data_IF_346945455410
#
_entry.id   IF_346945455410
#
_cell.length_a   1.000
_cell.length_b   1.000
_cell.length_c   1.000
_cell.angle_alpha   90.00
_cell.angle_beta   90.00
_cell.angle_gamma   90.00
#
_symmetry.space_group_name_H-M   'P 1'
#
loop_
_entity.id
_entity.type
_entity.pdbx_description
1 polymer ?
#
# COMPACT_ATOMS: atom_id res chain seq x y z
N UNK A 1 5.60 -11.47 -8.91
CA UNK A 1 4.73 -12.30 -8.93
C UNK A 1 4.21 -11.66 -7.62
N UNK A 2 2.93 -11.20 -7.71
CA UNK A 2 1.35 -10.87 -6.11
C UNK A 2 0.54 -11.93 -6.76
N UNK A 3 0.06 -12.36 -5.03
CA UNK A 3 -0.88 -13.30 -4.84
C UNK A 3 -0.87 -14.85 -5.95
N UNK A 4 0.24 -15.40 -5.23
CA UNK A 4 0.68 -16.79 -6.20
C UNK A 4 -0.27 -17.79 -5.88
N UNK A 5 -1.11 -18.34 -6.55
CA UNK A 5 -1.73 -19.44 -6.49
C UNK A 5 -0.84 -21.08 -6.65
N UNK A 6 -0.33 -21.30 -5.53
CA UNK A 6 0.39 -23.04 -5.56
C UNK A 6 0.19 -24.01 -6.00
N UNK A 7 -1.13 -23.64 -6.58
CA UNK A 7 -2.20 -25.42 -7.03
C UNK A 7 -1.67 -25.31 -8.47
N UNK A 8 -2.39 -23.98 -8.64
CA UNK A 8 -1.93 -23.88 -10.08
C UNK A 8 -0.81 -23.11 -11.01
N UNK A 9 0.15 -22.98 -10.01
CA UNK A 9 1.35 -22.39 -10.36
C UNK A 9 1.37 -21.01 -10.99
N UNK A 10 0.26 -20.15 -10.94
CA UNK A 10 -0.27 -19.12 -11.29
C UNK A 10 -0.11 -17.53 -10.26
N UNK A 11 0.17 -16.41 -10.75
CA UNK A 11 -0.26 -15.57 -10.09
C UNK A 11 -1.15 -14.16 -10.58
N UNK A 12 -1.70 -13.77 -10.00
CA UNK A 12 -2.39 -12.66 -10.43
C UNK A 12 -2.27 -11.63 -11.11
N UNK A 13 -0.86 -11.05 -10.46
CA UNK A 13 -0.01 -10.31 -11.18
C UNK A 13 1.20 -10.43 -11.23
N UNK A 14 1.97 -9.89 -12.78
CA UNK A 14 3.15 -10.45 -13.44
C UNK A 14 4.09 -9.12 -13.72
N UNK A 15 5.43 -9.20 -13.27
CA UNK A 15 6.00 -8.39 -13.70
C UNK A 15 7.23 -8.74 -14.92
N UNK A 16 7.25 -7.81 -15.97
CA UNK A 16 8.19 -8.49 -17.39
C UNK A 16 8.91 -7.20 -17.52
N UNK A 17 10.26 -7.70 -18.32
CA UNK A 17 11.22 -6.90 -18.80
C UNK A 17 11.72 -7.30 -19.97
N UNK A 18 10.92 -6.57 -20.76
CA UNK A 18 10.89 -6.94 -22.64
C UNK A 18 10.81 -5.65 -23.46
N UNK A 19 12.09 -5.91 -24.61
CA UNK A 19 12.00 -4.59 -24.94
C UNK A 19 10.40 -5.18 -26.22
N UNK A 20 9.81 -4.13 -26.17
CA UNK A 20 8.56 -4.23 -26.98
C UNK A 20 7.99 -3.29 -27.94
N UNK A 21 7.68 -2.59 -29.30
CA UNK A 21 7.17 -2.65 -30.51
C UNK A 21 7.11 -0.98 -30.55
N UNK A 22 7.38 -0.31 -31.48
CA UNK A 22 7.51 0.77 -32.16
C UNK A 22 5.58 0.91 -32.39
N UNK A 23 4.77 1.01 -32.01
CA UNK A 23 3.52 0.93 -31.77
C UNK A 23 3.35 2.03 -30.96
N UNK A 24 3.43 3.63 -31.47
CA UNK A 24 3.21 4.60 -31.25
C UNK A 24 1.91 5.50 -30.69
N UNK A 25 0.69 4.34 -31.26
CA UNK A 25 -0.67 4.54 -31.31
C UNK A 25 -1.40 4.38 -30.26
N UNK A 26 -1.92 5.46 -29.79
CA UNK A 26 -2.16 6.15 -27.85
C UNK A 26 -2.63 7.39 -28.38
N UNK A 27 -3.66 7.02 -27.41
CA UNK A 27 -4.76 8.60 -26.80
C UNK A 27 -4.22 8.28 -25.59
N UNK A 28 -4.27 9.99 -25.37
CA UNK A 28 -3.73 10.24 -23.86
C UNK A 28 -5.33 10.59 -23.15
N UNK A 29 -5.07 9.44 -21.88
CA UNK A 29 -5.99 9.49 -20.81
C UNK A 29 -5.91 10.57 -19.51
N UNK A 30 -4.36 10.53 -19.35
CA UNK A 30 -4.07 11.34 -17.79
C UNK A 30 -2.93 11.91 -18.25
N UNK A 31 -2.16 12.96 -17.42
CA UNK A 31 -0.79 13.34 -17.38
C UNK A 31 -0.56 14.55 -17.27
N UNK A 32 0.59 15.04 -16.92
CA UNK A 32 0.95 16.32 -16.98
C UNK A 32 2.34 16.12 -16.54
N UNK A 33 3.15 17.69 -17.62
CA UNK A 33 4.16 18.19 -17.30
C UNK A 33 4.64 18.71 -15.89
N UNK A 34 3.77 19.01 -15.09
CA UNK A 34 3.48 19.69 -14.42
C UNK A 34 3.80 19.10 -12.10
N UNK A 35 3.79 17.48 -12.89
CA UNK A 35 4.30 16.78 -11.76
C UNK A 35 5.78 16.83 -11.68
N UNK A 36 6.35 16.60 -10.89
CA UNK A 36 7.62 16.86 -10.00
C UNK A 36 8.44 15.65 -10.70
N UNK A 37 7.33 14.51 -11.25
CA UNK A 37 8.11 13.41 -12.25
C UNK A 37 6.68 13.52 -13.09
N UNK A 38 6.85 14.26 -14.50
CA UNK A 38 6.05 14.20 -15.60
C UNK A 38 5.38 12.72 -15.82
N UNK A 39 4.55 12.49 -16.06
CA UNK A 39 3.76 11.00 -15.94
C UNK A 39 2.03 11.02 -16.45
N UNK A 40 2.02 10.52 -17.98
CA UNK A 40 1.28 10.40 -18.79
C UNK A 40 0.60 8.68 -18.84
N UNK A 41 -0.29 8.37 -19.07
CA UNK A 41 -1.25 7.48 -19.32
C UNK A 41 -1.46 7.93 -20.50
N UNK A 42 -1.66 6.55 -21.25
CA UNK A 42 -1.82 6.42 -22.91
C UNK A 42 -2.80 5.46 -22.97
N UNK A 43 -4.25 5.07 -23.70
CA UNK A 43 -4.31 3.85 -24.27
C UNK A 43 -4.42 3.82 -25.68
N UNK A 44 -4.05 2.57 -25.98
CA UNK A 44 -3.81 1.82 -28.05
C UNK A 44 -5.01 1.84 -28.34
N UNK A 45 -4.48 1.64 -29.36
CA UNK A 45 -6.34 0.93 -30.03
C UNK A 45 -6.23 -0.67 -29.44
N UNK A 46 -5.33 -1.18 -29.21
CA UNK A 46 -5.11 -2.67 -28.94
C UNK A 46 -6.06 -2.53 -27.23
N UNK A 47 -6.59 -1.63 -26.40
CA UNK A 47 -6.87 -1.88 -25.15
C UNK A 47 -5.81 -1.66 -24.56
N UNK A 48 -4.27 -1.58 -24.68
CA UNK A 48 -3.26 -1.96 -23.52
C UNK A 48 -2.91 -0.44 -23.12
N UNK A 49 -2.27 -0.36 -21.77
CA UNK A 49 -1.95 1.10 -21.81
C UNK A 49 -0.23 0.75 -21.81
N UNK A 50 -0.12 2.72 -21.67
CA UNK A 50 1.28 2.50 -21.75
C UNK A 50 1.15 3.73 -21.02
N UNK A 51 2.30 3.50 -19.49
CA UNK A 51 2.69 4.62 -18.44
C UNK A 51 4.09 4.92 -18.23
N UNK A 52 4.11 6.19 -18.92
CA UNK A 52 5.05 6.95 -19.60
C UNK A 52 5.44 8.04 -18.58
N UNK A 53 6.55 8.00 -18.10
CA UNK A 53 7.48 9.17 -17.31
C UNK A 53 8.71 9.91 -17.93
N UNK A 54 8.64 11.20 -17.71
CA UNK A 54 10.08 11.82 -17.83
C UNK A 54 11.07 12.20 -16.47
N UNK A 55 11.83 12.68 -16.33
CA UNK A 55 12.64 12.80 -15.94
C UNK A 55 12.70 14.24 -15.19
N UNK A 56 13.18 14.79 -13.99
CA UNK A 56 12.92 16.33 -14.13
C UNK A 56 13.84 17.33 -14.55
N UNK A 57 14.47 16.75 -15.48
CA UNK A 57 14.98 17.74 -16.77
C UNK A 57 13.88 17.74 -17.93
N UNK A 58 12.60 16.79 -17.57
CA UNK A 58 11.99 16.42 -18.68
C UNK A 58 12.59 15.52 -20.38
N UNK A 59 13.62 14.67 -19.69
CA UNK A 59 14.78 13.82 -20.60
C UNK A 59 13.65 12.67 -20.47
N UNK A 60 13.59 11.90 -21.82
CA UNK A 60 12.69 10.59 -20.69
C UNK A 60 13.33 9.59 -20.25
N UNK A 61 12.26 9.36 -19.38
CA UNK A 61 11.99 8.45 -18.23
C UNK A 61 12.18 7.03 -18.22
N UNK A 62 10.80 6.28 -17.97
CA UNK A 62 10.50 4.95 -18.26
C UNK A 62 9.19 4.85 -18.98
N UNK A 63 8.84 3.78 -19.63
CA UNK A 63 8.17 3.25 -19.93
C UNK A 63 7.67 1.79 -19.71
N UNK A 64 6.15 1.90 -19.28
CA UNK A 64 5.36 0.71 -19.04
C UNK A 64 4.56 0.10 -19.92
N UNK A 65 4.26 -0.91 -20.31
CA UNK A 65 2.96 -1.27 -20.77
C UNK A 65 2.08 -2.15 -20.17
N UNK A 66 1.18 -1.99 -19.88
CA UNK A 66 0.17 -2.64 -18.96
C UNK A 66 -0.98 -3.37 -19.39
N UNK A 67 -1.25 -4.48 -19.43
CA UNK A 67 -2.60 -4.85 -19.75
C UNK A 67 -3.57 -4.59 -19.76
N UNK A 68 -4.67 -4.59 -20.64
CA UNK A 68 -5.97 -4.31 -20.20
C UNK A 68 -7.18 -4.36 -18.99
N UNK A 69 -6.94 -5.53 -18.52
CA UNK A 69 -7.35 -5.95 -17.33
C UNK A 69 -5.92 -5.64 -16.08
N UNK A 70 -5.05 -4.82 -16.51
CA UNK A 70 -4.39 -4.52 -15.07
C UNK A 70 -3.19 -5.68 -14.75
N UNK A 71 -3.21 -6.93 -14.85
CA UNK A 71 -2.46 -7.73 -14.34
C UNK A 71 -1.03 -8.26 -14.31
N UNK A 72 -0.75 -7.54 -16.07
CA UNK A 72 0.76 -7.29 -16.47
C UNK A 72 1.32 -6.39 -16.93
N UNK A 73 2.42 -6.50 -16.12
CA UNK A 73 3.70 -5.27 -16.38
C UNK A 73 4.82 -5.38 -16.98
N UNK A 74 4.83 -4.75 -18.15
CA UNK A 74 5.59 -5.23 -18.64
C UNK A 74 7.18 -3.78 -18.98
N UNK A 75 8.17 -3.82 -18.09
CA UNK A 75 9.14 -2.27 -18.31
C UNK A 75 9.94 -2.49 -19.81
N UNK A 76 9.65 -1.75 -21.07
CA UNK A 76 10.01 -1.97 -21.86
C UNK A 76 11.31 -0.99 -22.51
N UNK A 77 11.42 0.51 -21.92
CA UNK A 77 12.26 1.64 -21.67
C UNK A 77 12.53 2.19 -20.54
N UNK A 78 14.08 2.07 -20.09
CA UNK A 78 14.10 2.51 -18.39
C UNK A 78 15.23 3.75 -19.30
N UNK A 79 15.07 5.33 -19.46
CA UNK A 79 16.31 5.75 -19.51
C UNK A 79 17.03 6.29 -18.40
N UNK A 80 16.46 6.28 -16.64
CA UNK A 80 17.02 6.27 -15.54
C UNK A 80 18.28 6.41 -15.50
N UNK A 81 19.12 5.36 -15.63
CA UNK A 81 20.46 4.97 -15.61
C UNK A 81 20.18 4.10 -13.93
N UNK A 82 19.24 4.31 -13.28
CA UNK A 82 19.13 3.90 -11.78
C UNK A 82 19.14 2.28 -11.50
N UNK A 83 19.77 1.34 -12.46
CA UNK A 83 19.82 -0.05 -12.70
C UNK A 83 18.92 -0.86 -11.97
N UNK A 84 17.46 -0.31 -12.39
CA UNK A 84 15.82 -0.61 -11.57
C UNK A 84 15.77 -0.03 -10.70
N UNK A 85 16.01 0.49 -9.82
CA UNK A 85 15.68 1.24 -8.32
C UNK A 85 14.18 2.26 -9.15
N UNK A 86 14.57 2.64 -9.64
CA UNK A 86 13.02 3.79 -9.87
C UNK A 86 12.06 2.74 -10.94
N UNK A 87 12.44 2.04 -11.76
CA UNK A 87 11.44 0.91 -12.38
C UNK A 87 10.78 0.27 -11.18
N UNK A 88 11.47 -0.17 -9.98
CA UNK A 88 10.84 -1.09 -9.19
C UNK A 88 9.68 -0.30 -8.08
N UNK A 89 10.56 1.31 -8.31
CA UNK A 89 9.63 2.11 -7.22
C UNK A 89 8.53 2.25 -7.96
N UNK A 90 8.33 2.93 -9.53
CA UNK A 90 7.54 3.08 -9.97
C UNK A 90 6.54 1.91 -10.28
N UNK A 91 6.47 0.39 -10.40
CA UNK A 91 6.07 -0.02 -10.47
C UNK A 91 5.46 -0.49 -8.97
N UNK A 92 5.88 -0.10 -8.04
CA UNK A 92 5.28 -0.34 -6.75
C UNK A 92 3.80 0.44 -6.71
N UNK A 93 3.94 2.05 -7.12
CA UNK A 93 3.03 2.81 -7.47
C UNK A 93 1.90 2.24 -8.32
N UNK A 94 2.37 1.28 -9.62
CA UNK A 94 1.50 0.61 -10.53
C UNK A 94 0.45 -0.55 -9.70
N UNK A 95 1.14 -1.07 -8.95
CA UNK A 95 0.55 -2.03 -8.06
C UNK A 95 -0.28 -1.73 -7.56
N UNK A 96 0.25 -0.67 -6.34
CA UNK A 96 -1.21 -0.27 -5.53
C UNK A 96 -2.32 0.14 -6.11
N UNK A 97 -2.27 0.60 -7.72
CA UNK A 97 -3.33 0.86 -8.38
C UNK A 97 -4.08 -0.46 -8.93
N UNK A 98 -3.05 -1.39 -9.51
CA UNK A 98 -4.06 -2.31 -9.89
C UNK A 98 -4.70 -3.33 -8.74
N UNK A 99 -4.04 -3.50 -7.74
CA UNK A 99 -5.25 -4.02 -6.58
C UNK A 99 -5.88 -3.99 -6.32
N UNK A 100 -6.41 -2.23 -6.83
CA UNK A 100 -7.67 -2.03 -6.78
C UNK A 100 -8.68 -2.68 -7.08
N UNK A 101 -8.39 -3.80 -8.45
CA UNK A 101 -9.55 -4.74 -8.66
C UNK A 101 -9.52 -6.00 -8.48
N UNK A 102 -8.59 -6.31 -7.56
CA UNK A 102 -8.82 -7.49 -6.36
C UNK A 102 -9.38 -7.55 -5.12
N UNK A 103 -9.91 -6.42 -4.66
CA UNK A 103 -10.49 -5.79 -3.43
C UNK A 103 -9.88 -5.77 -2.50
N UNK A 104 -9.15 -5.19 -2.87
CA UNK A 104 -7.61 -4.85 -2.23
C UNK A 104 -7.01 -3.42 -2.28
N UNK A 105 -6.02 -2.74 -1.03
CA UNK A 105 -5.88 -1.54 -1.59
C UNK A 105 -4.54 -1.55 -0.68
N UNK A 106 -3.44 -0.42 -0.75
CA UNK A 106 -2.54 0.13 0.21
C UNK A 106 -2.83 1.25 0.70
N UNK A 107 -2.68 0.95 2.12
CA UNK A 107 -2.38 2.07 2.86
C UNK A 107 -0.97 2.42 3.44
N UNK A 108 -0.45 3.83 3.64
CA UNK A 108 0.62 4.57 4.61
C UNK A 108 0.53 3.93 5.58
N UNK A 109 1.29 3.01 6.20
CA UNK A 109 1.37 2.35 7.64
C UNK A 109 2.11 0.77 7.62
N UNK A 110 2.24 0.65 8.87
CA UNK A 110 2.86 -0.47 9.31
C UNK A 110 2.08 -1.82 9.29
N UNK A 111 2.21 -2.53 8.81
CA UNK A 111 1.94 -4.16 9.55
C UNK A 111 2.39 -5.03 10.18
N UNK A 112 2.10 -4.90 11.40
CA UNK A 112 2.60 -5.73 12.80
C UNK A 112 1.52 -7.48 12.73
N UNK A 113 2.38 -8.43 13.31
CA UNK A 113 1.49 -9.51 13.65
C UNK A 113 2.12 -9.51 15.35
N UNK A 114 1.42 -9.57 15.90
CA UNK A 114 1.56 -10.01 16.80
C UNK A 114 0.65 -11.00 18.02
N UNK A 115 0.65 -12.75 17.97
CA UNK A 115 0.19 -13.65 18.45
C UNK A 115 -0.93 -13.86 17.67
N UNK A 116 -0.13 -13.91 16.32
CA UNK A 116 -1.30 -14.33 14.88
C UNK A 116 -2.23 -12.91 14.59
N UNK A 117 -1.96 -12.05 15.37
CA UNK A 117 -3.55 -11.02 14.98
C UNK A 117 -2.58 -10.26 13.84
N UNK A 118 -3.21 -9.57 12.30
CA UNK A 118 -2.76 -8.38 11.73
C UNK A 118 -3.03 -7.24 12.46
N UNK A 119 -1.82 -6.03 13.04
CA UNK A 119 -2.44 -5.10 13.34
C UNK A 119 -1.67 -3.97 12.80
N UNK A 120 -2.79 -2.81 11.74
CA UNK A 120 -2.28 -2.07 11.04
C UNK A 120 -2.19 -0.74 11.84
N UNK A 121 -0.76 -0.37 11.78
CA UNK A 121 -0.44 0.88 12.24
C UNK A 121 -0.19 2.35 11.25
N UNK A 122 -1.50 3.16 11.13
CA UNK A 122 -1.35 4.06 10.53
C UNK A 122 -1.28 5.43 11.46
N UNK A 123 -0.64 6.75 10.70
CA UNK A 123 -0.11 7.74 11.31
C UNK A 123 0.15 8.94 10.01
N UNK A 124 0.09 10.25 10.53
CA UNK A 124 0.26 11.05 9.98
C UNK A 124 2.12 10.98 9.67
N UNK A 125 2.68 11.64 8.92
CA UNK A 125 3.89 11.75 8.40
C UNK A 125 4.76 12.26 9.79
N UNK A 126 5.65 11.73 9.97
CA UNK A 126 6.48 11.86 11.08
C UNK A 126 5.83 11.70 12.72
N UNK A 127 4.95 11.14 12.64
CA UNK A 127 4.28 11.06 14.30
C UNK A 127 4.89 10.08 15.20
N UNK A 128 5.66 8.92 14.29
CA UNK A 128 6.51 7.62 15.22
C UNK A 128 6.22 6.20 14.88
N UNK A 129 5.48 5.95 14.11
CA UNK A 129 5.13 5.23 13.64
C UNK A 129 6.23 3.78 13.75
N UNK A 130 7.36 4.11 12.87
CA UNK A 130 8.63 3.15 13.19
C UNK A 130 8.57 2.83 14.65
N UNK A 131 9.29 4.05 15.19
CA UNK A 131 9.66 3.85 16.56
C UNK A 131 8.81 3.07 17.13
N UNK A 132 7.12 3.32 17.67
CA UNK A 132 6.36 2.55 18.24
C UNK A 132 6.52 1.25 17.92
N UNK A 133 6.66 0.55 16.64
CA UNK A 133 6.72 -0.85 15.76
C UNK A 133 7.19 -1.33 16.48
N UNK A 134 9.02 -0.34 16.61
CA UNK A 134 9.98 -1.29 16.72
C UNK A 134 9.65 -1.87 18.19
N UNK A 135 9.15 -1.15 19.35
CA UNK A 135 9.24 -1.80 20.79
C UNK A 135 8.79 -2.66 20.67
N UNK A 136 7.38 -2.69 19.92
CA UNK A 136 6.57 -4.51 19.72
C UNK A 136 7.68 -5.06 19.40
N UNK A 137 8.40 -4.98 18.40
CA UNK A 137 9.26 -5.60 17.77
C UNK A 137 10.35 -6.29 19.18
N UNK A 138 10.59 -5.68 19.70
CA UNK A 138 12.08 -5.75 19.92
C UNK A 138 11.65 -6.24 21.71
N UNK A 139 10.60 -5.70 22.19
CA UNK A 139 10.15 -6.01 23.39
C UNK A 139 8.93 -7.03 23.74
N UNK A 140 8.25 -7.32 23.02
CA UNK A 140 7.45 -8.21 22.94
C UNK A 140 7.03 -9.18 21.49
N UNK A 141 7.92 -9.52 21.11
CA UNK A 141 8.57 -10.68 19.85
C UNK A 141 7.51 -10.57 18.33
N UNK A 142 7.04 -9.06 17.91
CA UNK A 142 5.89 -8.66 17.20
C UNK A 142 6.87 -9.39 15.83
N UNK A 143 6.41 -9.44 14.45
CA UNK A 143 6.66 -9.37 13.59
C UNK A 143 6.29 -7.93 12.66
N UNK A 144 7.38 -7.19 12.13
CA UNK A 144 6.84 -6.38 11.54
C UNK A 144 7.30 -6.64 9.83
N UNK A 145 5.81 -7.42 9.51
CA UNK A 145 5.73 -7.40 8.02
C UNK A 145 5.74 -6.28 7.02
N UNK A 146 5.61 -5.86 7.12
CA UNK A 146 6.24 -4.28 6.56
C UNK A 146 5.58 -2.92 7.05
N UNK A 147 6.70 -2.05 7.14
CA UNK A 147 7.03 -0.87 7.50
C UNK A 147 6.26 0.68 6.77
N UNK A 148 6.14 0.31 5.82
CA UNK A 148 5.47 1.88 5.57
C UNK A 148 4.31 1.46 4.56
N UNK A 149 4.09 0.07 3.63
CA UNK A 149 2.96 -0.25 2.86
C UNK A 149 2.30 -1.08 3.84
N UNK A 150 0.82 -1.24 3.86
CA UNK A 150 -0.20 -2.15 4.47
C UNK A 150 -0.84 -1.97 3.13
N UNK A 151 -0.82 -3.85 2.52
CA UNK A 151 -1.32 -4.46 1.95
C UNK A 151 -2.64 -4.99 2.17
N UNK A 152 -4.09 -4.49 1.99
CA UNK A 152 -5.37 -5.33 2.84
C UNK A 152 -5.95 -5.88 1.23
N UNK A 153 -6.23 -7.06 1.40
CA UNK A 153 -7.20 -8.06 0.41
C UNK A 153 -8.16 -8.06 0.87
N UNK A 154 -9.42 -8.22 0.84
CA UNK A 154 -10.34 -9.24 1.12
C UNK A 154 -10.61 -10.31 0.39
N UNK A 155 -10.59 -11.16 1.09
CA UNK A 155 -11.07 -12.50 0.42
C UNK A 155 -11.91 -13.65 1.57
N UNK A 156 -12.85 -14.21 1.02
CA UNK A 156 -13.46 -15.19 1.46
C UNK A 156 -14.64 -14.50 2.74
N UNK A 157 -14.27 -12.95 2.86
CA UNK A 157 -15.29 -12.25 3.69
C UNK A 157 -14.29 -11.68 4.57
N UNK A 158 -13.15 -12.42 4.85
CA UNK A 158 -11.98 -11.64 5.86
C UNK A 158 -10.52 -11.25 5.16
N UNK A 159 -10.66 -9.98 6.07
CA UNK A 159 -9.27 -9.07 5.75
C UNK A 159 -8.13 -9.19 5.99
N UNK A 160 -7.07 -9.56 5.07
CA UNK A 160 -5.89 -9.85 5.49
C UNK A 160 -5.16 -8.78 4.95
N UNK A 161 -3.94 -8.35 5.81
CA UNK A 161 -2.56 -7.83 5.53
C UNK A 161 -1.99 -8.86 5.07
N UNK A 162 -0.48 -8.15 4.17
CA UNK A 162 0.28 -8.85 3.38
C UNK A 162 1.79 -8.00 3.74
N UNK A 163 2.76 -8.47 3.85
CA UNK A 163 4.30 -8.03 3.32
C UNK A 163 4.08 -8.41 1.93
N UNK A 164 5.06 -6.60 1.74
CA UNK A 164 5.48 -6.23 0.43
C UNK A 164 6.31 -5.99 0.18
N UNK A 165 7.13 -5.95 -0.97
CA UNK A 165 9.03 -5.79 -0.91
C UNK A 165 8.97 -4.35 -0.79
N UNK A 166 7.61 -3.55 -1.51
CA UNK A 166 8.09 -2.00 -0.88
C UNK A 166 7.81 -1.19 0.22
N UNK A 167 8.87 -1.38 1.20
CA UNK A 167 8.87 -0.79 2.73
C UNK A 167 9.40 0.46 2.90
N UNK A 168 9.35 1.53 1.62
CA UNK A 168 9.98 2.77 1.98
C UNK A 168 11.23 2.68 2.55
N UNK A 169 11.84 3.80 3.27
CA UNK A 169 13.36 4.04 4.31
C UNK A 169 13.13 2.61 5.21
N UNK A 170 11.99 1.80 5.58
CA UNK A 170 12.13 0.76 6.54
C UNK A 170 13.23 0.10 6.57
N UNK A 171 13.08 -0.41 5.37
CA UNK A 171 13.53 -1.62 4.62
C UNK A 171 13.19 -2.85 5.80
N UNK A 172 12.07 -2.67 6.14
CA UNK A 172 11.68 -3.80 7.09
C UNK A 172 9.86 -4.45 6.33
N UNK A 173 10.81 -5.82 5.80
CA UNK A 173 9.37 -6.69 5.15
C UNK A 173 9.51 -7.73 5.28
N UNK A 174 8.43 -8.96 5.11
CA UNK A 174 8.59 -10.30 5.61
C UNK A 174 7.51 -10.55 4.22
N UNK A 175 7.19 -11.98 3.62
CA UNK A 175 6.69 -11.97 2.41
C UNK A 175 5.67 -13.19 3.39
N UNK A 176 4.92 -12.77 3.79
CA UNK A 176 4.09 -13.70 4.94
C UNK A 176 2.48 -12.35 4.52
N UNK A 177 1.54 -13.17 5.24
CA UNK A 177 -0.15 -13.04 5.32
C UNK A 177 -0.74 -13.32 6.42
N UNK A 178 -1.29 -12.37 7.05
CA UNK A 178 -2.05 -12.29 8.67
C UNK A 178 -3.60 -11.82 7.99
N UNK A 179 -4.29 -12.65 8.93
CA UNK A 179 -5.68 -11.82 8.82
C UNK A 179 -5.68 -10.69 10.22
N UNK A 180 -6.36 -9.26 9.40
CA UNK A 180 -6.24 -7.86 10.25
C UNK A 180 -7.43 -7.99 11.35
N UNK A 181 -6.75 -7.78 12.61
CA UNK A 181 -7.77 -7.94 13.70
C UNK A 181 -7.93 -6.45 14.15
N UNK A 182 -7.47 -5.52 14.04
CA UNK A 182 -7.53 -4.49 13.74
C UNK A 182 -6.81 -3.05 13.81
N UNK A 183 -7.15 -1.52 13.54
CA UNK A 183 -6.44 -1.04 12.96
C UNK A 183 -6.12 0.41 13.91
N UNK A 184 -4.42 1.04 14.18
CA UNK A 184 -4.42 1.92 15.13
C UNK A 184 -4.22 3.13 14.19
N UNK A 185 -4.72 4.44 14.47
CA UNK A 185 -4.46 5.33 14.08
C UNK A 185 -3.35 5.88 15.41
N UNK A 186 -2.33 5.96 15.31
CA UNK A 186 -1.46 6.36 16.33
C UNK A 186 -1.59 8.16 16.00
N UNK A 187 -1.01 8.59 17.29
CA UNK A 187 -1.32 10.02 17.54
C UNK A 187 -0.01 10.38 18.42
N UNK A 188 0.59 11.75 18.78
CA UNK A 188 1.41 11.71 19.59
C UNK A 188 0.72 12.23 20.98
N UNK A 189 0.75 12.06 21.90
CA UNK A 189 0.32 12.60 23.07
C UNK A 189 1.29 13.20 24.54
N UNK A 190 0.76 13.61 25.35
CA UNK A 190 1.49 13.77 26.73
C UNK A 190 1.02 12.54 27.85
N UNK A 191 0.07 11.69 27.34
CA UNK A 191 -0.34 10.64 28.15
C UNK A 191 -0.55 9.09 26.96
N UNK A 192 -0.57 8.44 27.76
CA UNK A 192 -0.99 6.76 26.91
C UNK A 192 -2.64 6.78 26.94
N UNK A 193 -2.86 6.77 26.11
CA UNK A 193 -4.37 7.02 25.90
C UNK A 193 -5.35 6.30 24.66
N UNK A 194 -6.40 5.11 25.07
CA UNK A 194 -6.74 4.45 23.69
C UNK A 194 -7.84 4.82 23.78
N UNK A 195 -8.80 4.88 22.55
CA UNK A 195 -10.15 5.59 22.29
C UNK A 195 -10.80 4.80 20.59
N UNK A 196 -11.82 3.88 20.81
CA UNK A 196 -12.22 3.81 19.51
C UNK A 196 -12.38 4.82 18.79
N UNK A 197 -12.38 4.76 17.40
CA UNK A 197 -12.77 5.49 16.47
C UNK A 197 -14.16 5.29 15.60
N UNK A 198 -15.00 6.07 15.07
CA UNK A 198 -16.30 5.94 15.01
C UNK A 198 -16.09 5.02 13.72
N UNK A 199 -16.65 4.37 12.52
CA UNK A 199 -16.70 4.41 11.44
C UNK A 199 -16.66 5.36 10.44
N UNK A 200 -17.07 6.50 10.83
CA UNK A 200 -16.71 7.91 9.78
C UNK A 200 -15.53 8.13 10.22
N UNK A 201 -14.92 8.36 11.46
CA UNK A 201 -13.96 8.84 11.89
C UNK A 201 -12.28 8.46 10.55
N UNK A 202 -12.93 6.48 11.62
CA UNK A 202 -11.74 5.89 10.98
C UNK A 202 -11.45 5.86 9.09
N UNK A 203 -13.18 5.93 8.15
CA UNK A 203 -12.76 5.92 7.01
C UNK A 203 -11.73 6.86 6.74
N UNK A 204 -12.21 8.62 7.25
CA UNK A 204 -11.57 9.84 7.02
C UNK A 204 -9.89 9.27 7.03
N UNK A 205 -9.51 8.88 8.20
CA UNK A 205 -8.24 8.56 8.49
C UNK A 205 -7.56 7.39 7.37
N UNK A 206 -7.97 6.53 7.23
CA UNK A 206 -7.59 5.68 6.11
C UNK A 206 -7.56 6.40 4.70
N UNK A 207 -8.59 7.11 4.54
CA UNK A 207 -8.32 7.40 2.87
C UNK A 207 -7.64 8.68 3.40
N UNK A 208 -7.08 9.21 4.30
CA UNK A 208 -6.02 9.86 3.76
C UNK A 208 -4.58 9.39 3.51
N UNK A 209 -4.78 8.23 3.87
CA UNK A 209 -3.53 7.70 3.58
C UNK A 209 -3.55 6.23 2.42
N UNK A 210 -4.56 6.44 1.55
CA UNK A 210 -4.55 5.25 0.67
C UNK A 210 -3.54 5.44 -0.38
N UNK A 211 -3.10 4.88 -1.40
CA UNK A 211 -2.59 4.87 -2.53
C UNK A 211 -3.13 4.57 -3.64
N UNK A 212 -4.26 5.46 -3.73
CA UNK A 212 -5.20 5.29 -5.05
C UNK A 212 -5.21 6.39 -6.00
N UNK A 213 -5.26 6.15 -7.01
CA UNK A 213 -4.67 7.09 -8.15
C UNK A 213 -5.93 8.33 -8.51
N UNK A 214 -5.76 9.41 -8.92
CA UNK A 214 -6.95 10.68 -9.00
C UNK A 214 -7.66 10.29 -10.20
N UNK A 215 -6.62 9.07 -11.17
CA UNK A 215 -6.95 9.14 -12.47
C UNK A 215 -7.34 7.43 -12.78
N UNK A 216 -8.36 6.66 -12.76
CA UNK A 216 -9.82 7.17 -13.54
C UNK A 216 -10.13 7.12 -12.15
N UNK A 217 -11.11 8.35 -11.83
CA UNK A 217 -11.88 8.46 -10.63
C UNK A 217 -12.71 7.96 -10.16
N UNK A 218 -13.04 6.55 -10.89
CA UNK A 218 -13.36 5.22 -10.48
C UNK A 218 -12.54 4.41 -9.24
N UNK A 219 -11.36 4.26 -9.91
CA UNK A 219 -10.78 3.20 -8.76
C UNK A 219 -10.68 4.07 -7.53
N UNK A 220 -10.13 5.75 -7.82
CA UNK A 220 -10.13 6.48 -6.31
C UNK A 220 -11.48 5.83 -5.66
N UNK A 221 -12.68 6.12 -5.71
CA UNK A 221 -13.56 5.31 -5.29
C UNK A 221 -13.68 4.58 -4.72
N UNK A 222 -13.19 3.24 -5.71
CA UNK A 222 -13.37 2.37 -5.19
C UNK A 222 -11.86 1.88 -3.86
N UNK A 223 -10.99 2.78 -3.82
CA UNK A 223 -10.30 2.83 -3.04
C UNK A 223 -11.19 3.29 -1.46
N UNK A 224 -11.61 4.59 -1.81
CA UNK A 224 -12.55 4.82 -0.79
C UNK A 224 -13.92 3.82 -0.12
N UNK A 225 -13.96 3.25 -0.78
CA UNK A 225 -15.08 2.53 -0.64
C UNK A 225 -14.60 0.95 0.44
N UNK A 226 -13.46 0.59 -0.27
CA UNK A 226 -12.45 -0.24 0.49
C UNK A 226 -11.93 0.20 2.16
N UNK A 227 -11.75 1.98 2.11
CA UNK A 227 -11.14 2.11 3.41
C UNK A 227 -12.85 2.49 3.99
N UNK A 228 -13.74 3.15 4.02
CA UNK A 228 -14.99 2.49 4.50
C UNK A 228 -15.49 1.20 4.90
N UNK A 229 -15.45 0.10 4.08
CA UNK A 229 -15.64 -1.36 4.77
C UNK A 229 -14.51 -1.51 5.56
N UNK A 230 -12.62 -0.97 5.49
CA UNK A 230 -12.65 -1.65 6.57
C UNK A 230 -12.62 -1.31 8.23
N UNK A 231 -12.76 0.17 8.19
CA UNK A 231 -13.60 0.69 8.62
C UNK A 231 -15.01 0.66 9.68
N UNK A 232 -15.40 -0.26 9.06
CA UNK A 232 -16.82 -0.53 9.26
C UNK A 232 -17.10 -1.85 9.85
N UNK A 233 -16.15 -3.02 9.13
CA UNK A 233 -15.98 -4.33 9.53
C UNK A 233 -14.67 -4.61 11.03
N UNK A 234 -13.57 -3.64 10.60
CA UNK A 234 -12.04 -3.91 11.76
C UNK A 234 -12.40 -2.83 12.89
N UNK A 235 -11.65 -2.94 14.24
CA UNK A 235 -12.16 -2.29 14.62
C UNK A 235 -10.77 -1.14 14.90
N UNK A 236 -10.89 0.09 15.20
CA UNK A 236 -10.23 1.23 14.60
C UNK A 236 -9.75 2.21 16.01
N UNK A 237 -8.49 1.73 16.45
CA UNK A 237 -8.22 2.36 17.84
C UNK A 237 -7.55 4.12 17.36
N UNK A 238 -7.89 4.55 18.32
CA UNK A 238 -7.42 6.28 18.08
C UNK A 238 -6.34 5.84 19.24
N UNK A 239 -4.82 6.14 19.12
CA UNK A 239 -4.09 5.75 20.03
C UNK A 239 -3.04 7.32 20.78
N UNK A 240 -3.10 7.99 21.47
CA UNK A 240 -2.33 9.21 21.74
C UNK A 240 -1.23 8.78 23.21
N UNK A 241 0.15 8.42 22.50
CA UNK A 241 1.43 7.80 22.88
C UNK A 241 2.35 8.49 23.13
N UNK A 242 2.96 8.55 24.67
CA UNK A 242 4.40 8.97 24.88
C UNK A 242 5.24 8.12 24.21
N UNK A 243 6.72 8.18 23.75
CA UNK A 243 7.79 7.46 22.86
C UNK A 243 8.14 6.71 24.47
N UNK A 244 7.53 5.45 25.49
CA UNK A 244 8.09 5.01 26.31
C UNK A 244 7.81 3.52 26.27
N UNK A 245 7.93 2.38 26.91
CA UNK A 245 7.71 0.76 26.57
C UNK A 245 5.96 1.10 26.99
N UNK A 246 5.73 1.71 28.08
CA UNK A 246 4.54 1.87 28.68
C UNK A 246 3.29 1.59 27.70
N UNK A 247 3.59 2.77 26.57
CA UNK A 247 3.09 2.70 25.49
C UNK A 247 2.88 1.48 24.64
N UNK A 248 3.33 0.66 24.55
CA UNK A 248 2.98 -0.86 24.15
C UNK A 248 2.43 -1.86 24.51
N UNK A 249 2.70 -1.80 26.22
CA UNK A 249 1.64 -1.85 27.21
C UNK A 249 0.36 -2.08 27.17
N UNK A 250 -0.08 -0.59 27.30
CA UNK A 250 -1.28 0.01 27.39
C UNK A 250 -2.35 -0.71 26.20
N UNK A 251 -1.30 -0.50 25.11
CA UNK A 251 -1.91 -0.54 23.62
C UNK A 251 -2.27 -2.18 23.42
N UNK A 252 -1.46 -3.07 23.98
CA UNK A 252 -1.52 -4.69 23.79
C UNK A 252 -2.65 -4.74 24.69
N UNK A 253 -3.33 -4.33 26.16
CA UNK A 253 -4.06 -4.22 26.88
C UNK A 253 -5.48 -4.05 26.23
N UNK A 254 -5.67 -2.64 25.18
CA UNK A 254 -6.26 -2.61 24.59
C UNK A 254 -6.86 -3.27 23.75
N UNK A 255 -5.80 -3.75 22.42
CA UNK A 255 -6.33 -4.90 21.52
C UNK A 255 -6.60 -6.22 21.79
N UNK A 256 -6.30 -6.90 22.96
CA UNK A 256 -6.56 -7.56 23.94
C UNK A 256 -7.96 -7.84 24.08
N UNK A 257 -8.49 -6.52 24.30
CA UNK A 257 -10.06 -6.20 24.91
C UNK A 257 -10.85 -6.57 24.19
N UNK A 258 -10.28 -5.49 22.47
CA UNK A 258 -11.56 -5.86 21.44
C UNK A 258 -11.39 -6.72 20.62
N UNK A 259 -10.28 -8.19 20.67
CA UNK A 259 -10.06 -8.96 19.68
C UNK A 259 -10.63 -10.27 20.33
N UNK A 260 -11.14 -10.08 21.39
CA UNK A 260 -11.71 -11.33 22.29
C UNK A 260 -13.81 -11.35 21.57
#
# INVERSE_FOLDING_TARGET
MAFYHPEEQTADFRFFIAEQETDDSGTLLWGSEEFSIPTFLYQRNSGQFDWITRQKDRSPGMSFRISNDWTQFVLYQDHTGSKGERAFREFGSLFSYAVLNYHACVLHGVVMEYDGMGILVVAAAGTGKTTHTRMWRDYKNALILNGDRCLCRKKDGVWYAYGMPWSGSSGEYINRRVPISCIINLNRGSENTVYPLSTFDGSIRLMQRIFAPAWPGQLQNQGFTYCEELASELPILDFYCKPDPESADILEKAIRCICR
#
